data_IF_115534663685
#
_entry.id   IF_115534663685
#
_cell.length_a   1.000
_cell.length_b   1.000
_cell.length_c   1.000
_cell.angle_alpha   90.00
_cell.angle_beta   90.00
_cell.angle_gamma   90.00
#
_symmetry.space_group_name_H-M   'P 1'
#
loop_
_entity.id
_entity.type
_entity.pdbx_description
1 polymer ?
#
# COMPACT_ATOMS: atom_id res chain seq x y z
N UNK A 1 20.50 -14.08 13.90
CA UNK A 1 19.11 -14.03 15.00
C UNK A 1 17.81 -14.29 14.61
N UNK A 2 17.03 -15.20 14.92
CA UNK A 2 15.70 -15.84 14.33
C UNK A 2 14.89 -15.20 15.38
N UNK A 3 13.89 -14.90 14.89
CA UNK A 3 12.77 -13.80 16.09
C UNK A 3 11.54 -14.77 15.82
N UNK A 4 11.63 -15.70 17.29
CA UNK A 4 10.73 -16.98 17.14
C UNK A 4 9.39 -16.11 17.40
N UNK A 5 8.39 -15.89 16.69
CA UNK A 5 6.97 -15.71 16.77
C UNK A 5 6.37 -16.05 18.12
N UNK A 6 6.57 -15.63 19.09
CA UNK A 6 6.05 -15.71 20.40
C UNK A 6 4.29 -16.13 20.40
N UNK A 7 3.95 -17.35 20.79
CA UNK A 7 2.62 -17.38 21.07
C UNK A 7 2.36 -16.65 22.20
N UNK A 8 1.10 -15.88 22.04
CA UNK A 8 0.09 -15.07 23.71
C UNK A 8 0.16 -16.35 24.05
N UNK A 9 0.74 -15.39 25.45
CA UNK A 9 0.38 -16.53 26.63
C UNK A 9 -0.76 -15.95 27.05
N UNK A 10 -1.86 -17.24 27.73
CA UNK A 10 -2.99 -16.25 28.35
C UNK A 10 -2.69 -15.40 30.10
N UNK A 11 -3.79 -14.19 29.49
CA UNK A 11 -3.31 -13.38 30.26
C UNK A 11 -2.29 -12.54 29.90
N UNK A 12 -1.64 -12.42 28.81
CA UNK A 12 -0.93 -11.30 28.66
C UNK A 12 -1.25 -9.69 28.70
N UNK A 13 -0.96 -9.07 29.62
CA UNK A 13 -1.43 -7.71 29.89
C UNK A 13 -0.48 -6.85 28.39
N UNK A 14 -1.74 -6.46 27.26
CA UNK A 14 -1.29 -5.72 26.22
C UNK A 14 -1.45 -4.13 26.89
N UNK A 15 -0.99 -4.01 27.95
CA UNK A 15 -0.99 -2.44 28.03
C UNK A 15 0.31 -1.57 27.90
N UNK A 16 0.10 -0.46 27.08
CA UNK A 16 1.33 0.34 26.82
C UNK A 16 0.86 1.94 26.97
N UNK A 17 1.59 2.89 27.90
CA UNK A 17 1.54 3.62 28.19
C UNK A 17 2.32 5.23 27.72
N UNK A 18 2.03 6.56 27.41
CA UNK A 18 2.64 7.33 26.98
C UNK A 18 4.09 7.15 27.54
N UNK A 19 4.19 7.25 28.96
CA UNK A 19 5.41 7.25 29.41
C UNK A 19 6.28 6.48 29.17
N UNK A 20 6.33 5.17 28.61
CA UNK A 20 6.77 3.82 28.38
C UNK A 20 8.15 4.75 27.19
N UNK A 21 8.01 5.37 26.17
CA UNK A 21 8.58 6.55 25.01
C UNK A 21 8.94 7.41 25.27
N UNK A 22 8.78 8.42 26.78
CA UNK A 22 9.53 9.35 26.49
C UNK A 22 10.92 9.65 26.19
N UNK A 23 11.79 8.73 26.12
CA UNK A 23 13.19 8.58 26.25
C UNK A 23 13.62 7.94 25.08
N UNK A 24 12.63 7.63 24.29
CA UNK A 24 12.91 7.11 22.82
C UNK A 24 14.08 7.68 22.03
N UNK A 25 14.19 9.18 22.34
CA UNK A 25 14.69 10.12 21.30
C UNK A 25 15.06 11.13 21.94
N UNK A 26 16.26 11.44 21.80
CA UNK A 26 16.78 12.62 22.86
C UNK A 26 15.90 13.91 21.92
N UNK A 27 16.57 13.88 20.76
CA UNK A 27 16.30 15.29 19.56
C UNK A 27 15.32 15.14 19.07
N UNK A 28 15.11 16.63 18.32
CA UNK A 28 13.51 16.59 17.29
C UNK A 28 12.68 17.12 17.92
N UNK A 29 11.26 17.29 17.34
CA UNK A 29 10.08 17.74 17.89
C UNK A 29 9.62 16.84 18.95
N UNK A 30 9.37 18.10 19.73
CA UNK A 30 9.04 16.76 21.03
C UNK A 30 7.24 16.77 21.39
N UNK A 31 6.80 17.84 20.69
CA UNK A 31 5.36 17.86 20.62
C UNK A 31 4.67 16.83 19.44
N UNK A 32 5.48 16.63 18.26
CA UNK A 32 5.13 15.58 17.46
C UNK A 32 5.06 14.73 17.38
N UNK A 33 6.10 14.43 18.45
CA UNK A 33 6.49 12.82 18.74
C UNK A 33 5.25 11.94 19.77
N UNK A 34 4.98 13.54 20.63
CA UNK A 34 3.85 12.59 22.02
C UNK A 34 2.35 12.43 21.04
N UNK A 35 2.44 13.69 19.59
CA UNK A 35 0.97 13.62 19.06
C UNK A 35 1.00 11.83 18.31
N UNK A 36 2.12 11.54 17.71
CA UNK A 36 2.57 9.86 17.31
C UNK A 36 1.98 9.19 18.16
N UNK A 37 2.65 9.39 19.45
CA UNK A 37 2.37 8.43 20.74
C UNK A 37 0.89 7.96 21.20
N UNK A 38 0.45 8.99 20.82
CA UNK A 38 -1.12 9.29 21.40
C UNK A 38 -2.17 8.68 20.29
N UNK A 39 -1.68 8.95 19.12
CA UNK A 39 -2.60 8.89 17.83
C UNK A 39 -2.32 7.02 17.83
N UNK A 40 -0.67 6.42 17.88
CA UNK A 40 -0.90 4.90 17.78
C UNK A 40 -1.17 4.37 18.61
N UNK A 41 -1.49 4.78 20.03
CA UNK A 41 -1.46 3.97 21.40
C UNK A 41 -3.59 3.95 20.92
N UNK A 42 -3.98 5.19 20.90
CA UNK A 42 -5.54 5.48 21.20
C UNK A 42 -5.72 4.29 19.43
N UNK A 43 -5.34 4.07 18.98
CA UNK A 43 -5.32 3.19 17.33
C UNK A 43 -5.74 1.99 18.01
N UNK A 44 -4.22 1.19 18.72
CA UNK A 44 -4.18 0.39 19.57
C UNK A 44 -5.33 -0.31 20.12
N UNK A 45 -5.94 1.17 21.63
CA UNK A 45 -6.75 0.65 22.11
C UNK A 45 -8.19 0.39 21.33
N UNK A 46 -8.59 0.87 19.96
CA UNK A 46 -9.53 0.52 19.35
C UNK A 46 -9.19 -0.72 18.56
N UNK A 47 -7.99 -1.57 18.29
CA UNK A 47 -7.49 -2.52 17.48
C UNK A 47 -7.68 -3.72 18.53
N UNK A 48 -7.54 -3.48 19.77
CA UNK A 48 -8.03 -4.26 20.64
C UNK A 48 -9.21 -4.90 20.54
N UNK A 49 -10.14 -4.26 20.98
CA UNK A 49 -12.00 -4.56 20.56
C UNK A 49 -11.93 -5.37 19.20
N UNK A 50 -11.30 -5.40 18.17
CA UNK A 50 -11.62 -6.27 16.94
C UNK A 50 -10.35 -6.75 16.52
N UNK A 51 -9.41 -7.14 16.86
CA UNK A 51 -8.72 -7.95 16.51
C UNK A 51 -8.42 -9.42 17.76
N UNK A 52 -8.15 -10.87 16.99
CA UNK A 52 -7.45 -11.41 18.00
C UNK A 52 -6.75 -11.15 18.66
N UNK A 53 -6.49 -12.11 19.80
CA UNK A 53 -5.24 -12.17 20.85
C UNK A 53 -3.94 -12.72 20.66
N UNK A 54 -4.35 -13.21 19.32
CA UNK A 54 -2.30 -12.92 19.07
C UNK A 54 -2.16 -11.67 17.82
N UNK A 55 -3.14 -11.31 16.86
CA UNK A 55 -2.91 -9.84 16.47
C UNK A 55 -2.65 -8.87 17.54
N UNK A 56 -3.17 -8.83 18.44
CA UNK A 56 -2.87 -7.98 19.43
C UNK A 56 -1.49 -7.87 19.67
N UNK A 57 -1.44 -9.01 20.22
CA UNK A 57 0.24 -9.46 20.85
C UNK A 57 1.32 -9.01 19.65
N UNK A 58 1.61 -9.39 18.29
CA UNK A 58 1.99 -8.73 17.45
C UNK A 58 2.30 -7.55 17.28
N UNK A 59 1.14 -6.56 17.52
CA UNK A 59 1.06 -5.33 17.13
C UNK A 59 1.81 -4.66 18.57
N UNK A 60 1.86 -5.30 19.34
CA UNK A 60 2.03 -4.99 20.80
C UNK A 60 3.77 -5.28 20.63
N UNK A 61 4.41 -6.20 20.88
CA UNK A 61 5.63 -6.63 20.41
C UNK A 61 6.34 -5.53 19.26
N UNK A 62 5.84 -5.50 18.54
CA UNK A 62 6.31 -4.32 17.67
C UNK A 62 6.44 -2.71 18.71
N UNK A 63 5.15 -2.43 19.32
CA UNK A 63 4.88 -1.12 19.59
C UNK A 63 5.64 -0.56 20.55
N UNK A 64 5.72 -1.72 21.67
CA UNK A 64 6.84 -1.61 22.53
C UNK A 64 8.56 -1.64 22.05
N UNK A 65 9.07 -2.17 20.94
CA UNK A 65 10.12 -1.84 21.06
C UNK A 65 10.25 -0.20 20.27
N UNK A 66 9.16 0.63 20.27
CA UNK A 66 9.40 1.86 19.98
C UNK A 66 10.37 2.44 19.18
N UNK A 67 10.62 1.50 18.52
CA UNK A 67 11.66 1.98 17.02
C UNK A 67 10.51 2.62 15.89
N UNK A 68 9.28 2.40 15.67
CA UNK A 68 8.60 3.16 14.83
C UNK A 68 8.54 4.23 15.71
N UNK A 69 8.51 5.20 16.07
CA UNK A 69 8.47 6.67 16.35
C UNK A 69 9.48 7.48 15.63
N UNK A 70 9.09 8.14 14.88
CA UNK A 70 10.32 9.46 13.96
C UNK A 70 9.85 11.05 14.17
N UNK A 71 10.94 11.40 13.63
CA UNK A 71 11.06 12.80 14.04
C UNK A 71 9.96 13.31 12.86
N UNK A 72 10.44 12.60 11.86
CA UNK A 72 9.14 13.45 10.78
C UNK A 72 7.95 13.67 10.65
N UNK A 73 7.40 14.83 10.34
CA UNK A 73 5.92 15.12 10.32
C UNK A 73 5.42 14.61 8.83
N UNK A 74 6.18 14.22 7.69
CA UNK A 74 6.11 14.02 6.37
C UNK A 74 6.04 12.26 6.65
N UNK A 75 4.82 11.95 5.55
CA UNK A 75 4.91 10.65 5.59
C UNK A 75 5.86 10.05 4.50
N UNK A 76 6.77 10.81 3.73
CA UNK A 76 7.38 10.22 2.88
C UNK A 76 9.00 9.35 3.64
N UNK A 77 9.04 10.32 5.05
CA UNK A 77 10.10 10.52 5.67
C UNK A 77 10.14 9.31 6.83
N UNK A 78 9.21 9.24 7.04
CA UNK A 78 8.63 8.16 8.13
C UNK A 78 9.17 6.74 8.02
N UNK A 79 9.93 6.58 9.09
CA UNK A 79 10.28 5.23 9.18
C UNK A 79 9.92 4.16 8.60
N UNK A 80 8.84 3.61 9.17
CA UNK A 80 7.62 2.68 8.89
C UNK A 80 7.15 2.74 7.86
N UNK A 81 6.97 3.95 7.07
CA UNK A 81 6.77 4.20 5.50
C UNK A 81 7.95 3.60 4.77
N UNK A 82 8.83 4.53 4.77
CA UNK A 82 10.08 3.89 4.31
C UNK A 82 10.77 2.28 3.91
N UNK A 83 9.98 1.67 5.12
CA UNK A 83 10.69 -0.07 5.22
C UNK A 83 9.76 -0.50 4.20
N UNK A 84 8.36 0.32 4.10
CA UNK A 84 7.47 -0.73 3.42
C UNK A 84 7.58 -0.30 2.21
N UNK A 85 7.93 1.04 1.65
CA UNK A 85 8.33 1.45 0.03
C UNK A 85 9.25 0.88 -0.50
N UNK A 86 10.60 1.20 -0.01
CA UNK A 86 12.19 0.93 -0.37
C UNK A 86 12.49 -0.52 0.36
N UNK A 87 11.67 -1.17 1.07
CA UNK A 87 11.94 -2.14 1.21
C UNK A 87 13.53 -2.62 1.71
N UNK A 88 14.08 -1.82 2.35
CA UNK A 88 15.31 -1.39 3.25
C UNK A 88 16.62 -2.86 3.60
N UNK A 89 17.00 -3.38 2.67
CA UNK A 89 18.01 -5.16 2.95
C UNK A 89 18.50 -5.27 4.65
N UNK A 90 17.89 -4.32 5.38
CA UNK A 90 18.51 -4.44 6.49
C UNK A 90 17.67 -4.78 7.45
N UNK A 91 16.05 -5.20 7.60
CA UNK A 91 15.22 -5.26 8.36
C UNK A 91 15.07 -6.80 8.30
N UNK A 92 14.36 -7.56 9.66
CA UNK A 92 14.48 -8.64 9.99
C UNK A 92 12.90 -9.21 9.06
N UNK A 93 11.77 -8.55 9.09
CA UNK A 93 10.63 -8.13 8.54
C UNK A 93 10.05 -7.89 7.12
N UNK A 94 9.62 -8.73 6.39
CA UNK A 94 9.19 -8.73 5.21
C UNK A 94 8.38 -7.21 4.56
N UNK A 95 8.74 -6.76 3.82
CA UNK A 95 8.05 -5.66 3.15
C UNK A 95 7.09 -4.80 3.84
N UNK A 96 6.03 -5.68 3.41
CA UNK A 96 4.56 -5.17 3.90
C UNK A 96 3.82 -5.67 5.11
N UNK A 97 4.61 -5.44 5.92
CA UNK A 97 5.01 -6.00 7.44
C UNK A 97 3.73 -5.05 8.10
N UNK A 98 2.43 -5.81 8.70
CA UNK A 98 1.24 -5.19 9.09
C UNK A 98 1.60 -4.33 10.40
N UNK A 99 2.07 -4.54 11.06
CA UNK A 99 2.54 -3.70 12.38
C UNK A 99 2.73 -2.39 12.15
N UNK A 100 3.72 -2.08 10.81
CA UNK A 100 4.53 -0.99 10.31
C UNK A 100 3.42 0.07 9.33
N UNK A 101 2.29 -1.02 8.83
CA UNK A 101 1.34 -0.58 8.06
C UNK A 101 0.42 0.22 9.26
N UNK A 102 -0.06 -0.27 10.40
CA UNK A 102 -0.60 -0.02 11.22
C UNK A 102 0.02 1.38 12.48
N UNK A 103 0.90 1.57 12.26
CA UNK A 103 1.55 3.09 12.75
C UNK A 103 1.53 4.50 11.83
N UNK A 104 1.58 3.48 10.53
CA UNK A 104 1.59 4.59 9.50
C UNK A 104 -0.17 5.05 9.16
N UNK A 105 -1.27 4.20 9.20
CA UNK A 105 -2.34 4.51 9.39
C UNK A 105 -2.84 4.74 10.74
N UNK A 106 -2.30 4.86 11.52
CA UNK A 106 -2.75 5.51 12.84
C UNK A 106 -2.45 7.02 13.01
N UNK A 107 -1.00 7.03 12.53
CA UNK A 107 -0.50 8.88 12.33
C UNK A 107 -1.25 9.70 11.07
N UNK A 108 -1.14 8.54 9.97
CA UNK A 108 -1.62 9.72 8.98
C UNK A 108 -2.64 9.51 8.34
N UNK A 109 -3.77 8.21 8.83
CA UNK A 109 -5.04 7.88 7.94
C UNK A 109 -6.15 8.91 8.07
N UNK A 110 -6.03 9.35 9.60
CA UNK A 110 -7.24 9.97 10.00
C UNK A 110 -7.30 11.83 9.90
N UNK A 111 -5.94 12.29 8.97
CA UNK A 111 -6.60 13.69 8.95
C UNK A 111 -7.43 13.97 7.32
N UNK A 112 -8.56 14.11 7.90
CA UNK A 112 -9.43 14.46 6.68
C UNK A 112 -8.87 15.83 5.83
N UNK A 113 -7.89 16.62 5.70
CA UNK A 113 -7.86 17.85 4.84
C UNK A 113 -6.91 17.46 3.41
N UNK A 114 -6.10 16.21 3.41
CA UNK A 114 -5.38 16.00 2.60
C UNK A 114 -4.95 14.53 2.59
N UNK A 115 -6.16 13.42 2.23
CA UNK A 115 -4.93 12.55 2.96
C UNK A 115 -3.68 12.21 1.91
N UNK A 116 -2.80 12.57 2.06
CA UNK A 116 -1.25 12.26 1.30
C UNK A 116 -1.31 11.17 0.08
N UNK A 117 -1.16 11.82 -1.33
CA UNK A 117 -1.20 10.63 -2.13
C UNK A 117 -0.21 9.56 -1.91
N UNK A 118 0.46 9.92 -1.46
CA UNK A 118 1.60 8.71 -0.73
C UNK A 118 1.23 7.94 0.12
N UNK A 119 -0.29 8.03 1.04
CA UNK A 119 -0.67 6.88 1.71
C UNK A 119 -1.90 6.35 1.11
N UNK A 120 -2.37 7.23 -0.02
CA UNK A 120 -3.54 6.43 -0.50
C UNK A 120 -2.72 5.34 -1.43
N UNK A 121 -1.63 5.64 -2.29
CA UNK A 121 -0.88 4.95 -2.76
C UNK A 121 -0.31 3.71 -2.23
N UNK A 122 -0.20 3.93 -0.74
CA UNK A 122 0.26 2.62 0.40
C UNK A 122 -0.60 1.80 0.60
N UNK A 123 -1.68 2.17 1.38
CA UNK A 123 -2.89 1.45 1.17
C UNK A 123 -3.77 0.65 -0.15
N UNK A 124 -3.20 1.52 -1.45
CA UNK A 124 -3.96 0.44 -2.73
C UNK A 124 -2.51 -0.40 -2.82
N UNK A 125 -1.03 -0.45 -2.47
CA UNK A 125 -0.38 -1.68 -2.72
C UNK A 125 -0.13 -2.56 -1.34
N UNK A 126 -1.04 -2.34 -0.53
CA UNK A 126 -1.22 -3.15 0.45
C UNK A 126 -2.45 -4.19 0.62
N UNK A 127 -3.41 -3.17 -0.23
CA UNK A 127 -4.68 -3.85 -0.71
C UNK A 127 -4.13 -5.38 -1.90
N UNK A 128 -3.61 -5.02 -2.37
CA UNK A 128 -2.92 -5.41 -3.65
C UNK A 128 -2.30 -6.92 -2.87
N UNK A 129 -1.42 -6.19 -1.79
CA UNK A 129 -0.79 -7.89 -1.76
C UNK A 129 -1.40 -8.14 -0.36
N UNK A 130 -2.30 -8.62 0.15
CA UNK A 130 -3.11 -8.90 1.43
C UNK A 130 -4.28 -9.45 0.37
N UNK A 131 -4.61 -9.06 -0.92
CA UNK A 131 -5.77 -9.22 -1.44
C UNK A 131 -7.24 -8.87 -1.27
N UNK A 132 -6.75 -7.97 0.27
CA UNK A 132 -8.58 -7.18 0.95
C UNK A 132 -8.32 -6.07 0.83
N UNK A 133 -9.50 -5.12 0.26
CA UNK A 133 -9.65 -4.03 0.24
C UNK A 133 -9.54 -3.07 1.28
N UNK A 134 -8.53 -1.90 1.29
CA UNK A 134 -8.41 -0.85 2.70
C UNK A 134 -8.75 0.41 2.23
N UNK A 135 -9.84 0.47 2.99
CA UNK A 135 -9.96 2.04 2.94
C UNK A 135 -9.14 3.45 3.62
N UNK A 136 -8.56 4.08 3.13
CA UNK A 136 -7.68 4.75 3.38
C UNK A 136 -8.55 5.90 4.65
N UNK A 137 -9.65 5.75 4.16
CA UNK A 137 -10.36 6.66 5.38
C UNK A 137 -10.71 6.44 6.67
N UNK A 138 -11.01 5.00 6.79
CA UNK A 138 -11.18 4.09 8.05
C UNK A 138 -9.75 3.65 8.49
N UNK A 139 -9.82 3.21 9.90
CA UNK A 139 -8.32 2.18 10.46
C UNK A 139 -9.10 0.75 10.32
N UNK A 140 -7.88 0.22 9.68
CA UNK A 140 -7.60 -1.14 9.06
C UNK A 140 -7.38 -2.05 10.43
N UNK A 141 -8.11 -2.73 10.77
CA UNK A 141 -7.64 -3.95 11.92
C UNK A 141 -8.16 -5.39 11.07
N UNK A 142 -6.95 -5.82 10.83
CA UNK A 142 -7.29 -7.25 10.30
C UNK A 142 -8.06 -8.28 11.23
N UNK A 143 -9.67 -8.80 11.01
CA UNK A 143 -9.85 -9.91 11.76
C UNK A 143 -10.12 -10.89 10.77
N UNK A 144 -9.80 -11.95 10.53
CA UNK A 144 -9.94 -13.00 9.89
C UNK A 144 -10.76 -13.84 10.77
N UNK A 145 -11.77 -14.93 9.82
CA UNK A 145 -12.09 -15.91 10.87
C UNK A 145 -10.95 -17.23 11.29
N UNK A 146 -10.07 -17.27 10.46
CA UNK A 146 -9.16 -18.42 10.70
C UNK A 146 -7.95 -17.43 10.85
N UNK A 147 -7.62 -17.57 11.55
CA UNK A 147 -6.24 -17.13 13.08
C UNK A 147 -5.15 -17.50 12.29
N UNK A 148 -4.96 -18.62 11.38
CA UNK A 148 -3.60 -18.26 10.87
C UNK A 148 -3.51 -17.85 9.52
N UNK A 149 -4.48 -17.42 8.77
CA UNK A 149 -4.53 -16.09 7.67
C UNK A 149 -4.73 -14.81 8.15
N UNK A 150 -5.30 -14.70 9.66
CA UNK A 150 -4.73 -13.22 10.50
C UNK A 150 -3.32 -13.26 10.83
N UNK A 151 -2.90 -14.37 11.18
CA UNK A 151 -1.25 -13.89 11.43
C UNK A 151 -0.44 -13.74 9.84
N UNK A 152 -0.66 -14.71 9.01
CA UNK A 152 0.43 -14.33 7.93
C UNK A 152 -0.34 -12.81 7.27
N UNK A 153 -1.38 -12.31 7.42
CA UNK A 153 -1.19 -10.81 7.21
C UNK A 153 -0.18 -10.06 8.22
N UNK A 154 -0.29 -10.46 9.67
CA UNK A 154 0.46 -10.22 10.42
C UNK A 154 2.03 -9.81 10.12
N UNK A 155 2.39 -11.23 9.71
CA UNK A 155 3.76 -11.03 9.20
C UNK A 155 4.35 -10.85 7.81
N UNK A 156 3.03 -10.25 7.26
CA UNK A 156 3.05 -9.58 5.71
C UNK A 156 3.43 -10.96 4.59
N UNK A 157 2.62 -12.27 4.64
CA UNK A 157 2.92 -13.02 4.06
C UNK A 157 2.06 -12.64 2.92
N UNK A 158 1.96 -13.22 1.89
CA UNK A 158 1.59 -12.75 0.46
C UNK A 158 0.26 -13.67 0.96
N UNK A 159 -0.96 -13.51 0.78
CA UNK A 159 -1.87 -14.36 0.92
C UNK A 159 -2.66 -14.29 -0.68
N UNK A 160 -2.56 -15.90 -1.43
CA UNK A 160 -3.19 -16.16 -2.69
C UNK A 160 -4.31 -15.24 -2.58
N UNK A 161 -4.56 -14.67 -3.96
CA UNK A 161 -6.09 -14.65 -3.92
C UNK A 161 -6.65 -15.36 -4.21
N UNK A 162 -7.95 -15.09 -3.86
CA UNK A 162 -9.03 -16.24 -3.75
C UNK A 162 -9.28 -16.67 -5.43
N UNK A 163 -8.98 -17.75 -5.76
CA UNK A 163 -8.94 -18.11 -7.43
C UNK A 163 -10.22 -17.67 -7.55
N UNK A 164 -10.11 -16.65 -9.16
CA UNK A 164 -11.54 -16.92 -9.44
C UNK A 164 -12.21 -17.83 -9.55
N UNK A 165 -13.92 -18.15 -8.64
CA UNK A 165 -14.82 -18.29 -8.60
C UNK A 165 -14.90 -19.08 -10.57
N UNK A 166 -14.66 -20.49 -10.61
CA UNK A 166 -14.90 -20.91 -12.15
C UNK A 166 -16.88 -21.03 -12.41
N UNK A 167 -17.15 -20.68 -13.37
CA UNK A 167 -18.87 -20.31 -13.64
C UNK A 167 -19.35 -21.72 -12.66
N UNK A 168 -18.69 -23.15 -13.19
CA UNK A 168 -18.87 -24.32 -12.40
C UNK A 168 -19.10 -24.38 -11.05
N UNK A 169 -18.22 -23.42 -10.64
CA UNK A 169 -18.47 -23.09 -8.65
C UNK A 169 -19.34 -22.66 -8.29
N UNK A 170 -20.17 -21.23 -9.08
CA UNK A 170 -21.41 -20.94 -8.47
C UNK A 170 -22.55 -21.63 -9.17
N UNK A 171 -22.85 -22.55 -10.15
CA UNK A 171 -23.54 -23.51 -10.54
C UNK A 171 -24.03 -25.04 -9.12
N UNK A 172 -22.19 -25.46 -8.39
CA UNK A 172 -22.88 -26.31 -7.52
C UNK A 172 -23.09 -25.74 -6.30
N UNK A 173 -23.08 -24.47 -5.94
CA UNK A 173 -24.12 -23.92 -4.78
C UNK A 173 -25.29 -23.40 -4.80
N UNK A 174 -25.96 -23.89 -6.31
CA UNK A 174 -27.48 -23.33 -6.54
C UNK A 174 -27.80 -24.65 -6.41
N UNK A 175 -26.94 -26.38 -6.43
CA UNK A 175 -27.57 -27.41 -6.09
C UNK A 175 -28.22 -27.66 -5.09
N UNK A 176 -27.91 -26.87 -4.05
CA UNK A 176 -27.88 -27.99 -2.16
C UNK A 176 -28.59 -26.77 -1.55
N UNK A 177 -29.73 -26.62 -2.02
CA UNK A 177 -31.25 -25.41 -1.28
C UNK A 177 -32.02 -27.01 -1.06
N UNK A 178 -32.25 -27.31 -0.02
CA UNK A 178 -33.08 -28.19 0.41
C UNK A 178 -34.54 -27.61 0.10
N UNK A 179 -35.22 -28.01 -0.88
CA UNK A 179 -36.80 -28.12 -0.84
C UNK A 179 -37.81 -28.68 0.31
N UNK A 180 -37.73 -27.96 1.04
CA UNK A 180 -39.17 -28.17 2.30
C UNK A 180 -40.05 -27.15 2.25
N UNK A 181 -41.50 -28.18 2.25
CA UNK A 181 -42.49 -27.66 1.78
C UNK A 181 -43.18 -26.35 2.79
N UNK A 182 -44.41 -25.46 1.98
CA UNK A 182 -45.93 -25.58 1.96
C UNK A 182 -46.35 -25.01 3.50
N UNK A 183 -46.40 -23.61 4.15
CA UNK A 183 -48.27 -24.15 3.99
C UNK A 183 -48.02 -22.06 4.85
N UNK A 184 -49.60 -21.60 4.04
CA UNK A 184 -50.51 -20.67 4.84
C UNK A 184 -49.89 -19.42 4.96
N UNK A 185 -50.18 -18.25 4.04
CA UNK A 185 -51.37 -17.49 4.14
C UNK A 185 -51.36 -16.72 5.44
N UNK A 186 -51.01 -15.24 5.83
CA UNK A 186 -51.36 -14.78 6.98
C UNK A 186 -50.69 -13.19 7.05
N UNK A 187 -51.51 -12.15 6.54
CA UNK A 187 -51.33 -11.09 6.87
C UNK A 187 -50.88 -10.63 8.29
N UNK A 188 -50.01 -9.81 8.42
CA UNK A 188 -50.21 -9.08 9.87
C UNK A 188 -48.93 -8.18 9.69
N UNK A 189 -49.56 -7.21 9.57
CA UNK A 189 -49.01 -5.37 9.49
C UNK A 189 -48.67 -5.20 11.24
N UNK A 190 -47.43 -5.39 11.23
CA UNK A 190 -46.61 -4.35 12.63
C UNK A 190 -45.76 -3.15 12.55
N UNK A 191 -46.25 -2.32 12.85
CA UNK A 191 -46.11 -0.53 13.36
C UNK A 191 -44.65 -0.60 13.45
N UNK A 192 -43.77 -0.06 12.78
CA UNK A 192 -42.54 0.93 13.44
C UNK A 192 -43.17 2.08 14.05
N UNK A 193 -43.12 1.91 15.82
CA UNK A 193 -42.85 3.04 16.22
C UNK A 193 -41.60 3.96 16.99
N UNK A 194 -41.83 5.21 15.69
CA UNK A 194 -40.26 6.25 15.89
C UNK A 194 -40.80 7.61 17.13
N UNK A 195 -40.75 6.98 18.46
CA UNK A 195 -40.63 8.00 19.26
C UNK A 195 -39.23 9.13 19.22
N UNK A 196 -38.71 10.59 18.73
CA UNK A 196 -38.70 11.44 19.05
C UNK A 196 -39.04 12.54 18.82
N UNK A 197 -39.43 13.13 19.87
CA UNK A 197 -39.71 14.85 20.18
C UNK A 197 -38.49 15.23 20.41
N UNK A 198 -39.08 16.63 19.76
CA UNK A 198 -38.31 17.92 20.49
C UNK A 198 -38.57 19.00 19.79
N UNK A 199 -39.26 20.00 20.32
CA UNK A 199 -39.71 20.97 21.15
C UNK A 199 -39.65 22.07 19.50
N UNK A 200 -41.09 23.09 19.14
CA UNK A 200 -40.50 24.21 18.78
C UNK A 200 -42.48 24.94 19.04
N UNK A 201 -42.07 25.95 20.06
CA UNK A 201 -43.29 26.65 21.29
C UNK A 201 -43.63 27.54 19.68
N UNK A 202 -45.00 27.74 18.71
CA UNK A 202 -45.00 29.12 18.49
C UNK A 202 -46.58 29.23 18.82
N UNK A 203 -46.97 29.86 19.59
CA UNK A 203 -48.39 29.82 20.33
C UNK A 203 -49.50 30.66 18.80
N UNK A 204 -50.78 30.42 19.58
CA UNK A 204 -51.93 31.42 18.49
C UNK A 204 -53.20 31.48 19.31
N UNK A 205 -53.30 33.07 19.50
CA UNK A 205 -54.16 33.52 20.11
C UNK A 205 -55.27 33.52 19.78
N UNK A 206 -56.17 33.56 20.49
CA UNK A 206 -57.80 33.39 20.11
C UNK A 206 -58.50 34.49 19.27
N UNK A 207 -58.88 33.73 18.39
CA UNK A 207 -60.11 35.26 17.71
C UNK A 207 -61.67 34.39 17.85
N UNK A 208 -62.38 34.46 18.70
CA UNK A 208 -63.60 35.36 18.64
C UNK A 208 -64.70 34.10 17.42
N UNK A 209 -65.46 33.38 17.96
CA UNK A 209 -66.90 32.63 17.41
C UNK A 209 -67.69 33.74 16.65
N UNK A 210 -68.37 32.90 15.54
CA UNK A 210 -69.63 33.49 15.08
C UNK A 210 -70.63 32.77 14.43
N UNK A 211 -70.97 31.84 14.38
CA UNK A 211 -72.27 31.15 13.71
C UNK A 211 -72.40 31.48 12.53
N UNK A 212 -72.58 30.70 11.57
CA UNK A 212 -74.09 29.99 10.79
C UNK A 212 -74.24 29.04 9.74
N UNK A 213 -75.11 28.75 10.05
CA UNK A 213 -75.75 27.07 9.39
C UNK A 213 -75.57 27.74 7.50
N UNK A 214 -75.07 25.98 7.11
CA UNK A 214 -75.62 25.48 6.25
C UNK A 214 -76.21 26.29 4.78
N UNK A 215 -75.34 26.42 3.87
CA UNK A 215 -75.77 26.54 2.33
C UNK A 215 -74.77 25.74 1.31
N UNK A 216 -74.74 24.27 1.05
CA UNK A 216 -74.86 24.50 -0.67
C UNK A 216 -73.55 23.07 -0.63
N UNK A 217 -74.06 21.66 -0.63
CA UNK A 217 -73.38 20.59 -0.97
C UNK A 217 -73.24 20.77 -2.51
N UNK A 218 -72.66 21.66 -2.69
CA UNK A 218 -72.52 21.65 -4.83
C UNK A 218 -71.05 22.81 -4.94
N UNK A 219 -70.11 22.96 -4.30
CA UNK A 219 -69.41 23.58 -4.00
C UNK A 219 -67.58 22.51 -3.87
N UNK A 220 -67.73 21.84 -3.45
CA UNK A 220 -67.29 20.33 -2.83
C UNK A 220 -66.23 19.70 -3.60
N UNK A 221 -66.85 19.68 -5.27
CA UNK A 221 -66.19 18.66 -6.49
C UNK A 221 -64.98 19.63 -6.94
N UNK A 222 -65.25 20.91 -6.92
CA UNK A 222 -64.43 22.12 -7.43
C UNK A 222 -63.50 22.45 -6.72
N UNK A 223 -63.10 22.40 -5.35
CA UNK A 223 -62.47 22.58 -4.38
C UNK A 223 -61.25 21.18 -4.62
N UNK A 224 -62.03 20.09 -4.57
CA UNK A 224 -61.13 18.96 -5.24
C UNK A 224 -60.49 18.76 -6.01
N UNK A 225 -60.74 19.26 -6.72
CA UNK A 225 -60.16 19.13 -8.17
C UNK A 225 -59.06 20.19 -8.41
N UNK A 226 -59.22 21.48 -7.66
CA UNK A 226 -58.13 22.34 -7.26
C UNK A 226 -56.99 21.81 -6.62
N UNK A 227 -57.28 21.20 -5.07
CA UNK A 227 -56.55 20.55 -4.38
C UNK A 227 -55.55 19.29 -5.64
N UNK A 228 -56.39 18.09 -6.08
CA UNK A 228 -55.79 17.41 -6.68
C UNK A 228 -54.78 17.87 -7.67
N UNK A 229 -55.07 18.90 -8.79
CA UNK A 229 -54.16 19.53 -9.90
C UNK A 229 -53.05 20.32 -8.87
N UNK A 230 -53.01 20.77 -7.96
CA UNK A 230 -51.82 21.45 -7.21
C UNK A 230 -50.93 20.09 -6.81
N UNK A 231 -51.42 19.28 -6.17
CA UNK A 231 -50.70 17.61 -5.87
C UNK A 231 -50.02 17.67 -6.51
N UNK A 232 -50.64 17.15 -8.18
CA UNK A 232 -49.94 16.42 -9.33
C UNK A 232 -48.77 17.56 -9.65
N UNK A 233 -49.14 19.11 -9.54
CA UNK A 233 -48.20 19.90 -9.86
C UNK A 233 -46.68 19.94 -9.13
N UNK A 234 -47.37 19.96 -7.90
CA UNK A 234 -46.04 19.30 -7.18
C UNK A 234 -45.50 18.15 -7.13
N UNK A 235 -46.04 17.46 -7.31
CA UNK A 235 -45.28 16.37 -7.77
C UNK A 235 -44.18 15.82 -9.19
N UNK A 236 -44.98 16.87 -10.19
CA UNK A 236 -44.07 17.08 -11.39
C UNK A 236 -43.18 18.24 -10.87
N UNK A 237 -42.91 18.53 -10.28
CA UNK A 237 -42.27 19.77 -9.83
C UNK A 237 -41.01 18.80 -9.12
N UNK A 238 -41.13 18.19 -8.02
CA UNK A 238 -40.43 17.51 -7.16
C UNK A 238 -40.15 16.30 -8.28
N UNK A 239 -40.50 15.14 -9.20
CA UNK A 239 -40.02 14.40 -10.43
C UNK A 239 -38.54 15.75 -11.11
N UNK A 240 -38.78 16.84 -11.83
CA UNK A 240 -37.71 17.36 -12.59
C UNK A 240 -36.55 18.07 -11.55
N UNK A 241 -37.28 17.86 -10.33
CA UNK A 241 -36.11 18.55 -8.81
C UNK A 241 -34.86 17.44 -9.34
N UNK A 242 -35.71 16.14 -8.97
CA UNK A 242 -35.03 14.91 -8.59
C UNK A 242 -33.97 14.53 -10.00
N UNK A 243 -34.47 14.86 -11.17
CA UNK A 243 -33.95 14.59 -12.58
C UNK A 243 -32.91 15.85 -13.30
N UNK A 244 -33.19 16.65 -12.01
CA UNK A 244 -31.70 17.37 -12.31
C UNK A 244 -30.67 17.21 -11.68
N UNK A 245 -30.89 16.78 -10.46
CA UNK A 245 -30.19 16.53 -9.58
C UNK A 245 -29.41 15.29 -10.16
N UNK A 246 -29.96 14.21 -10.08
CA UNK A 246 -29.81 13.19 -10.96
C UNK A 246 -28.75 13.36 -12.08
N UNK A 247 -28.82 13.82 -13.05
CA UNK A 247 -28.16 14.59 -14.17
C UNK A 247 -26.79 15.37 -13.72
N UNK A 248 -26.97 15.94 -12.80
CA UNK A 248 -25.91 16.62 -12.09
C UNK A 248 -25.05 15.98 -11.75
N UNK A 249 -24.93 14.35 -11.18
CA UNK A 249 -25.01 13.87 -10.14
C UNK A 249 -23.67 13.04 -11.16
N UNK A 250 -24.54 12.75 -12.46
CA UNK A 250 -24.20 11.75 -13.43
C UNK A 250 -23.09 12.21 -14.41
N UNK A 251 -23.96 13.85 -14.03
CA UNK A 251 -22.31 14.61 -14.91
C UNK A 251 -20.96 15.07 -14.63
N UNK A 252 -20.99 14.99 -13.03
CA UNK A 252 -20.02 15.19 -12.21
C UNK A 252 -19.05 13.61 -12.12
N UNK A 253 -19.39 12.71 -11.81
CA UNK A 253 -19.09 11.03 -12.17
C UNK A 253 -18.92 10.91 -13.01
N UNK A 254 -19.21 11.56 -14.39
CA UNK A 254 -18.64 11.10 -15.43
C UNK A 254 -17.16 12.08 -15.91
N UNK A 255 -17.29 13.52 -15.40
CA UNK A 255 -15.94 14.28 -15.55
C UNK A 255 -14.78 13.24 -14.60
N UNK A 256 -15.31 12.78 -13.72
CA UNK A 256 -14.18 12.82 -12.29
C UNK A 256 -13.78 11.62 -13.43
N UNK A 257 -14.49 10.50 -13.69
CA UNK A 257 -14.24 9.27 -14.29
C UNK A 257 -13.21 9.28 -15.24
N UNK A 258 -13.68 9.99 -16.62
CA UNK A 258 -12.91 11.00 -17.45
C UNK A 258 -11.31 11.26 -16.57
N UNK A 259 -11.43 12.60 -16.04
CA UNK A 259 -10.11 12.17 -15.34
C UNK A 259 -9.57 11.31 -14.66
N UNK A 260 -9.79 10.72 -14.22
CA UNK A 260 -8.70 9.34 -13.58
C UNK A 260 -8.50 8.53 -14.81
N UNK A 261 -9.47 8.09 -15.86
CA UNK A 261 -8.62 7.60 -17.06
C UNK A 261 -7.57 8.17 -17.75
N UNK A 262 -7.80 9.39 -17.66
CA UNK A 262 -6.50 10.43 -18.82
C UNK A 262 -5.61 10.22 -17.75
N UNK A 263 -5.57 10.99 -16.68
CA UNK A 263 -4.47 10.39 -15.28
C UNK A 263 -4.12 9.21 -15.29
N UNK A 264 -4.37 8.11 -15.52
CA UNK A 264 -3.92 7.00 -15.43
C UNK A 264 -3.40 6.26 -17.01
N UNK A 265 -3.90 6.98 -17.88
CA UNK A 265 -3.23 6.44 -19.39
C UNK A 265 -1.62 7.75 -19.47
N UNK A 266 -1.95 8.79 -18.74
CA UNK A 266 -0.47 9.99 -19.11
C UNK A 266 0.36 9.00 -18.05
N UNK A 267 0.02 8.18 -17.00
CA UNK A 267 1.00 7.67 -15.99
C UNK A 267 1.89 6.99 -17.21
N UNK A 268 0.85 5.93 -17.47
CA UNK A 268 1.01 4.51 -17.89
C UNK A 268 2.41 5.22 -19.58
N UNK A 269 1.88 5.90 -20.03
CA UNK A 269 2.34 6.72 -21.26
C UNK A 269 4.04 6.92 -20.80
N UNK A 270 4.14 7.76 -19.58
CA UNK A 270 5.49 7.99 -18.47
C UNK A 270 5.94 6.90 -18.30
N UNK A 271 5.84 5.88 -17.77
CA UNK A 271 6.57 4.37 -17.39
C UNK A 271 6.85 3.66 -18.30
N UNK A 272 5.98 3.48 -19.52
CA UNK A 272 6.62 3.11 -20.78
C UNK A 272 7.82 3.92 -20.95
N UNK A 273 7.70 5.36 -21.70
CA UNK A 273 8.70 5.84 -22.04
C UNK A 273 10.52 6.22 -21.28
N UNK A 274 10.13 5.81 -20.01
CA UNK A 274 11.08 5.82 -18.58
C UNK A 274 11.76 4.36 -18.89
N UNK A 275 11.37 3.31 -19.06
CA UNK A 275 11.39 2.11 -19.65
C UNK A 275 12.21 1.86 -20.71
N UNK A 276 11.85 2.39 -21.92
CA UNK A 276 12.90 2.67 -23.13
C UNK A 276 14.28 2.90 -23.19
N UNK A 277 13.75 4.50 -22.26
CA UNK A 277 15.01 5.25 -21.70
C UNK A 277 15.92 4.74 -21.43
N UNK A 278 15.42 3.38 -20.06
CA UNK A 278 16.55 2.88 -19.38
C UNK A 278 17.12 1.96 -19.75
N UNK A 279 15.94 1.19 -20.71
CA UNK A 279 16.53 -0.01 -21.95
C UNK A 279 17.41 0.60 -22.73
N UNK A 280 17.51 1.93 -23.34
CA UNK A 280 18.02 1.85 -23.91
C UNK A 280 19.57 2.54 -23.42
N UNK A 281 19.89 3.21 -22.23
CA UNK A 281 20.67 3.18 -21.83
C UNK A 281 21.16 1.88 -21.47
N UNK A 282 21.13 0.92 -20.97
CA UNK A 282 21.62 -0.18 -20.74
C UNK A 282 22.30 -1.32 -21.97
N UNK A 283 21.48 -0.45 -22.90
CA UNK A 283 21.90 -0.99 -24.62
C UNK A 283 23.62 -0.51 -24.79
N UNK A 284 22.97 0.42 -24.58
CA UNK A 284 24.56 1.91 -24.82
C UNK A 284 25.84 1.40 -24.11
N UNK A 285 25.60 1.51 -23.01
CA UNK A 285 26.34 0.81 -21.54
C UNK A 285 27.31 -0.69 -22.45
N UNK A 286 26.66 -1.67 -22.27
CA UNK A 286 26.65 -2.78 -23.25
C UNK A 286 27.73 -2.91 -24.60
N UNK A 287 27.12 -2.34 -25.37
CA UNK A 287 27.77 -1.46 -26.59
C UNK A 287 29.15 -0.77 -26.25
N UNK A 288 29.30 -0.08 -25.26
CA UNK A 288 30.57 0.48 -24.98
C UNK A 288 31.56 -0.45 -24.18
N UNK A 289 31.09 -1.49 -23.52
CA UNK A 289 31.71 -2.24 -23.01
C UNK A 289 32.21 -3.53 -24.13
N UNK A 290 31.87 -3.68 -25.05
CA UNK A 290 31.41 -4.73 -25.77
C UNK A 290 32.67 -4.31 -26.90
N UNK A 291 32.92 -2.86 -27.01
CA UNK A 291 33.98 -1.89 -27.72
C UNK A 291 35.35 -1.91 -26.93
N UNK A 292 35.53 -2.18 -25.85
CA UNK A 292 36.80 -2.04 -24.72
C UNK A 292 36.88 -3.67 -24.66
N UNK A 293 36.30 -4.15 -24.64
CA UNK A 293 36.64 -5.75 -24.76
C UNK A 293 37.27 -6.13 -26.00
N UNK A 294 36.83 -5.57 -26.92
CA UNK A 294 37.23 -5.82 -28.18
C UNK A 294 38.74 -5.41 -28.49
N UNK A 295 38.86 -4.04 -27.76
CA UNK A 295 40.45 -3.04 -27.93
C UNK A 295 41.11 -4.27 -27.32
N UNK A 296 40.89 -4.22 -25.91
CA UNK A 296 41.81 -5.17 -24.85
C UNK A 296 42.16 -6.35 -25.85
N UNK A 297 41.34 -7.02 -26.22
CA UNK A 297 41.73 -8.21 -27.35
C UNK A 297 42.83 -8.30 -27.94
N UNK A 298 42.33 -6.73 -29.12
CA UNK A 298 43.33 -6.48 -29.70
C UNK A 298 44.58 -6.54 -29.39
N UNK A 299 44.60 -5.46 -28.53
CA UNK A 299 46.35 -5.74 -27.61
C UNK A 299 47.02 -6.65 -26.96
N UNK A 300 46.29 -7.44 -26.80
CA UNK A 300 46.44 -8.59 -26.19
C UNK A 300 47.22 -9.67 -27.40
N UNK A 301 46.68 -9.54 -28.08
CA UNK A 301 46.83 -10.35 -29.44
C UNK A 301 48.13 -9.24 -30.12
N UNK A 302 48.18 -8.49 -30.52
CA UNK A 302 49.86 -7.75 -30.80
C UNK A 302 50.57 -8.28 -30.05
N UNK A 303 50.59 -8.13 -28.72
CA UNK A 303 51.74 -8.05 -27.47
C UNK A 303 51.78 -9.67 -27.90
N UNK A 304 51.02 -10.71 -27.71
CA UNK A 304 51.61 -12.28 -28.07
C UNK A 304 52.36 -12.35 -29.28
N UNK A 305 52.00 -11.83 -30.68
CA UNK A 305 52.05 -11.53 -32.11
C UNK A 305 53.84 -10.96 -31.45
N UNK A 306 53.99 -10.27 -31.09
CA UNK A 306 55.30 -9.60 -30.38
C UNK A 306 56.78 -10.70 -29.45
N UNK A 307 55.74 -10.95 -28.93
CA UNK A 307 56.43 -12.27 -27.92
C UNK A 307 56.77 -13.15 -28.75
N UNK A 308 55.98 -13.79 -30.06
CA UNK A 308 56.57 -14.96 -30.64
C UNK A 308 57.87 -14.16 -31.17
N UNK A 309 57.96 -13.26 -32.18
CA UNK A 309 58.82 -12.90 -32.67
C UNK A 309 60.34 -12.70 -31.89
N UNK A 310 60.03 -12.00 -30.38
CA UNK A 310 60.55 -12.01 -30.08
C UNK A 310 61.39 -13.31 -29.86
N UNK A 311 60.95 -14.24 -29.64
CA UNK A 311 61.17 -16.14 -29.27
C UNK A 311 62.09 -16.60 -30.46
N UNK A 312 61.53 -16.32 -31.52
CA UNK A 312 62.11 -16.72 -32.84
C UNK A 312 63.34 -16.22 -32.78
N UNK A 313 63.75 -14.61 -32.80
CA UNK A 313 65.02 -14.33 -32.91
C UNK A 313 65.52 -15.14 -31.54
N UNK A 314 65.54 -14.85 -30.75
CA UNK A 314 66.47 -15.73 -29.91
C UNK A 314 66.32 -17.39 -29.96
N UNK A 315 66.07 -17.58 -30.39
CA UNK A 315 65.87 -18.91 -31.17
C UNK A 315 67.28 -19.30 -32.11
N UNK A 316 67.00 -18.37 -32.80
CA UNK A 316 68.00 -18.34 -34.36
C UNK A 316 69.18 -17.48 -33.83
N UNK A 317 69.55 -16.66 -32.87
CA UNK A 317 70.43 -16.28 -32.17
C UNK A 317 71.27 -17.40 -31.39
N UNK A 318 70.82 -18.29 -31.16
CA UNK A 318 71.17 -19.52 -30.11
C UNK A 318 71.93 -20.89 -31.12
N UNK A 319 71.10 -21.45 -31.97
CA UNK A 319 71.66 -21.77 -33.45
C UNK A 319 72.67 -21.30 -34.05
N UNK A 320 72.96 -20.31 -34.17
CA UNK A 320 74.24 -19.88 -35.26
C UNK A 320 75.21 -19.77 -34.31
N UNK A 321 74.93 -19.71 -32.32
CA UNK A 321 75.84 -19.43 -31.61
C UNK A 321 77.02 -21.04 -31.24
N UNK A 322 75.76 -21.99 -31.45
CA UNK A 322 76.03 -23.52 -31.50
C UNK A 322 77.37 -24.18 -32.49
N UNK A 323 77.22 -23.32 -33.23
CA UNK A 323 78.29 -23.77 -34.55
C UNK A 323 79.93 -23.07 -34.38
N UNK A 324 79.66 -22.11 -33.46
CA UNK A 324 81.81 -22.12 -33.24
C UNK A 324 82.54 -23.27 -32.51
N UNK A 325 83.52 -23.43 -33.05
CA UNK A 325 84.16 -24.24 -32.39
C UNK A 325 84.26 -23.82 -31.20
N UNK A 326 84.66 -24.00 -29.94
CA UNK A 326 84.81 -24.49 -29.29
C UNK A 326 86.90 -24.31 -28.90
N UNK A 327 87.45 -23.29 -28.61
CA UNK A 327 88.88 -22.68 -28.51
C UNK A 327 88.83 -22.80 -26.83
N UNK A 328 89.06 -23.94 -26.73
CA UNK A 328 89.63 -23.74 -25.09
C UNK A 328 90.06 -23.28 -24.37
N UNK A 329 89.92 -21.74 -23.41
CA UNK A 329 91.02 -21.07 -23.24
C UNK A 329 90.92 -21.43 -21.44
N UNK A 330 92.03 -21.96 -21.07
CA UNK A 330 91.88 -22.73 -19.58
C UNK A 330 92.55 -21.79 -18.41
N UNK A 331 92.05 -20.80 -18.45
CA UNK A 331 92.45 -19.94 -17.19
C UNK A 331 91.25 -18.49 -17.09
N UNK A 332 90.13 -18.59 -16.11
CA UNK A 332 89.93 -17.62 -15.28
C UNK A 332 88.65 -18.09 -14.56
N UNK A 333 89.46 -17.80 -13.06
CA UNK A 333 88.57 -18.51 -11.80
C UNK A 333 88.66 -16.78 -11.06
N UNK A 334 87.61 -17.16 -10.38
CA UNK A 334 86.79 -16.28 -9.45
C UNK A 334 85.69 -15.60 -9.64
N UNK A 335 84.10 -16.65 -9.11
CA UNK A 335 83.42 -16.19 -8.23
C UNK A 335 83.17 -14.95 -7.43
N UNK A 336 82.36 -13.80 -7.60
CA UNK A 336 81.77 -12.93 -6.60
C UNK A 336 80.55 -12.49 -6.23
N UNK A 337 79.77 -13.64 -5.99
CA UNK A 337 78.30 -13.00 -5.52
C UNK A 337 78.40 -12.27 -4.53
N UNK A 338 78.02 -10.76 -5.21
CA UNK A 338 77.30 -10.18 -3.79
C UNK A 338 75.66 -9.73 -4.13
N UNK A 339 75.04 -10.61 -3.34
CA UNK A 339 73.87 -10.17 -2.73
C UNK A 339 73.68 -9.15 -2.75
N UNK A 340 72.56 -8.01 -3.45
CA UNK A 340 71.85 -7.20 -3.07
C UNK A 340 70.66 -7.14 -2.65
N UNK A 341 70.69 -6.85 -1.25
CA UNK A 341 69.28 -7.29 -0.70
C UNK A 341 67.96 -5.44 -1.07
N UNK A 342 67.21 -5.40 -1.62
CA UNK A 342 66.60 -4.01 -1.32
C UNK A 342 65.50 -4.49 -0.32
N UNK A 343 65.05 -2.90 0.04
CA UNK A 343 63.78 -3.22 1.25
C UNK A 343 62.69 -2.50 0.80
#
# INVERSE_FOLDING_TARGET
MDFTFSKCIPGCDHTLAPYQFENETPMGNTHWRRTQVVKVLGSFEAAKRVMSQQGIHQVYEFLKAGRWISESSKISDHIAYRALKLGHGYEKYPRFHYPRFFVVHAIYGSTNIRTHDCFIKLCLDMSHHWGIPINPSKPFYPRLEDSEKELALMRGVYLEPPKPKTLEDLYAQSASIPVVGSYDDGQQSCSIHETCGTTGIIKPEPVHGGNLLHIGENNNVNTSHAFERRLSELERNFERRMAGVQRNLDHRVGKLVEHHISKYQARLQMNTTRAEADHERRLSEAREKAREIHHHALRAQKNADTAVKMAEALHESLNTTTKRPVTADPYNDKHSSKRVRDV
#
